data_IF_417803018047
#
_entry.id   IF_417803018047
#
_cell.length_a   1.000
_cell.length_b   1.000
_cell.length_c   1.000
_cell.angle_alpha   90.00
_cell.angle_beta   90.00
_cell.angle_gamma   90.00
#
_symmetry.space_group_name_H-M   'P 1'
#
loop_
_entity.id
_entity.type
_entity.pdbx_description
1 polymer ?
#
# COMPACT_ATOMS: atom_id res chain seq x y z
N UNK A 1 5.56 -25.16 -39.64
CA UNK A 1 4.97 -24.07 -40.09
C UNK A 1 5.82 -23.20 -40.74
N UNK A 2 4.96 -21.81 -41.25
CA UNK A 2 5.13 -20.88 -42.65
C UNK A 2 6.32 -20.21 -41.84
N UNK A 3 7.80 -20.06 -42.45
CA UNK A 3 8.85 -18.99 -42.40
C UNK A 3 8.42 -17.67 -41.56
N UNK A 4 9.29 -17.11 -41.11
CA UNK A 4 9.31 -15.87 -40.36
C UNK A 4 10.16 -15.23 -41.47
N UNK A 5 9.60 -13.21 -41.21
CA UNK A 5 10.05 -12.32 -42.31
C UNK A 5 11.71 -12.45 -42.50
N UNK A 6 12.33 -12.61 -41.35
CA UNK A 6 13.74 -13.25 -41.75
C UNK A 6 14.40 -14.43 -41.96
N UNK A 7 13.03 -15.30 -41.98
CA UNK A 7 13.76 -16.10 -42.67
C UNK A 7 12.91 -16.48 -44.30
N UNK A 8 12.85 -15.59 -44.90
CA UNK A 8 12.24 -15.52 -46.40
C UNK A 8 10.66 -15.99 -46.29
N UNK A 9 10.04 -16.12 -45.47
CA UNK A 9 8.25 -16.34 -45.59
C UNK A 9 7.82 -15.41 -45.89
N UNK A 10 7.62 -14.27 -45.97
CA UNK A 10 7.31 -13.14 -46.26
C UNK A 10 6.65 -12.18 -44.63
N UNK A 11 5.71 -11.42 -45.06
CA UNK A 11 5.01 -10.38 -44.13
C UNK A 11 3.79 -11.21 -43.23
N UNK A 12 3.34 -11.88 -43.91
CA UNK A 12 1.78 -12.68 -43.31
C UNK A 12 2.36 -13.19 -42.09
N UNK A 13 3.04 -14.10 -41.40
CA UNK A 13 3.03 -14.52 -40.56
C UNK A 13 3.57 -13.25 -39.43
N UNK A 14 4.20 -12.10 -40.00
CA UNK A 14 4.48 -10.83 -38.77
C UNK A 14 3.52 -10.18 -38.24
N UNK A 15 2.19 -9.98 -40.03
CA UNK A 15 1.00 -9.40 -39.44
C UNK A 15 0.23 -10.04 -38.58
N UNK A 16 -0.06 -11.65 -38.50
CA UNK A 16 -0.30 -12.44 -37.79
C UNK A 16 0.08 -12.50 -36.24
N UNK A 17 1.02 -12.42 -35.69
CA UNK A 17 1.50 -11.97 -34.60
C UNK A 17 1.41 -11.05 -34.03
N UNK A 18 1.59 -9.65 -35.06
CA UNK A 18 1.22 -8.35 -34.42
C UNK A 18 -0.49 -8.66 -34.03
N UNK A 19 -1.18 -9.19 -34.71
CA UNK A 19 -2.55 -8.98 -34.51
C UNK A 19 -3.12 -9.96 -33.12
N UNK A 20 -2.14 -11.39 -32.81
CA UNK A 20 -2.37 -11.80 -31.53
C UNK A 20 -1.40 -10.96 -30.47
N UNK A 21 -0.69 -10.05 -30.53
CA UNK A 21 -0.13 -9.29 -29.56
C UNK A 21 -1.10 -8.31 -29.02
N UNK A 22 -1.80 -7.54 -30.37
CA UNK A 22 -3.06 -6.59 -30.14
C UNK A 22 -3.96 -7.18 -29.43
N UNK A 23 -4.81 -8.15 -29.88
CA UNK A 23 -5.41 -8.67 -29.00
C UNK A 23 -5.33 -9.47 -27.73
N UNK A 24 -4.09 -9.85 -27.80
CA UNK A 24 -3.72 -10.24 -26.40
C UNK A 24 -3.69 -8.93 -25.34
N UNK A 25 -3.18 -7.96 -25.59
CA UNK A 25 -3.52 -6.36 -25.01
C UNK A 25 -4.33 -5.68 -24.67
N UNK A 26 -5.49 -6.24 -25.92
CA UNK A 26 -6.58 -5.35 -25.34
C UNK A 26 -7.25 -6.32 -24.49
N UNK A 27 -7.36 -7.84 -24.87
CA UNK A 27 -8.10 -8.90 -23.68
C UNK A 27 -7.59 -8.44 -22.37
N UNK A 28 -6.52 -8.46 -22.42
CA UNK A 28 -5.88 -8.35 -20.72
C UNK A 28 -6.17 -7.48 -19.83
N UNK A 29 -6.41 -6.10 -20.67
CA UNK A 29 -6.82 -4.75 -20.48
C UNK A 29 -7.66 -4.99 -19.76
N UNK A 30 -8.85 -5.44 -20.81
CA UNK A 30 -10.41 -5.00 -20.72
C UNK A 30 -10.97 -6.53 -19.26
N UNK A 31 -10.10 -7.40 -19.70
CA UNK A 31 -10.75 -8.71 -18.44
C UNK A 31 -10.46 -7.87 -17.04
N UNK A 32 -8.85 -7.34 -17.03
CA UNK A 32 -8.22 -7.01 -15.54
C UNK A 32 -9.05 -5.48 -15.68
N UNK A 33 -9.72 -5.02 -15.83
CA UNK A 33 -10.88 -3.46 -15.82
C UNK A 33 -11.81 -4.49 -15.30
N UNK A 34 -12.46 -4.60 -16.10
CA UNK A 34 -14.11 -5.73 -15.64
C UNK A 34 -13.82 -6.54 -14.03
N UNK A 35 -12.17 -6.76 -13.61
CA UNK A 35 -12.56 -7.32 -12.39
C UNK A 35 -11.98 -6.37 -11.25
N UNK A 36 -10.96 -5.70 -12.47
CA UNK A 36 -10.70 -4.42 -11.09
C UNK A 36 -11.57 -3.13 -10.73
N UNK A 37 -12.54 -3.22 -11.51
CA UNK A 37 -13.03 -2.13 -11.02
C UNK A 37 -14.28 -2.62 -10.40
N UNK A 38 -14.79 -3.48 -10.06
CA UNK A 38 -15.95 -4.16 -9.01
C UNK A 38 -15.01 -4.08 -7.47
N UNK A 39 -13.72 -4.69 -7.75
CA UNK A 39 -13.15 -4.96 -6.29
C UNK A 39 -12.60 -3.11 -5.58
N UNK A 40 -12.17 -2.12 -6.45
CA UNK A 40 -11.96 -0.87 -6.22
C UNK A 40 -13.05 0.15 -5.54
N UNK A 41 -14.52 -0.66 -6.43
CA UNK A 41 -15.48 0.25 -6.21
C UNK A 41 -16.31 -0.16 -4.37
N UNK A 42 -15.80 -1.37 -4.43
CA UNK A 42 -16.22 -1.92 -3.05
C UNK A 42 -15.60 -1.92 -1.64
N UNK A 43 -14.52 -2.22 -1.89
CA UNK A 43 -13.52 -2.73 -0.75
C UNK A 43 -12.13 -1.63 -0.92
N UNK A 44 -11.58 -1.22 -2.22
CA UNK A 44 -10.87 -0.34 -2.20
C UNK A 44 -9.28 -1.54 -2.71
N UNK A 45 -8.75 -1.03 -3.82
CA UNK A 45 -7.55 -1.84 -3.88
C UNK A 45 -6.17 -1.32 -3.48
N UNK A 46 -6.22 -0.05 -3.06
CA UNK A 46 -5.24 -0.06 -2.30
C UNK A 46 -5.14 0.55 -0.80
N UNK A 47 -4.22 0.15 0.19
CA UNK A 47 -3.92 0.54 1.37
C UNK A 47 -4.42 2.38 1.84
N UNK A 48 -4.38 2.51 2.83
CA UNK A 48 -5.17 3.62 3.54
C UNK A 48 -3.43 4.64 3.28
N UNK A 49 -2.85 6.24 3.47
CA UNK A 49 -1.96 6.80 2.76
C UNK A 49 -1.47 6.75 3.78
N UNK A 50 -1.90 6.66 5.35
CA UNK A 50 -1.55 6.58 6.80
C UNK A 50 -1.01 5.11 7.16
N UNK A 51 -1.35 3.97 6.76
CA UNK A 51 -0.67 2.51 6.47
C UNK A 51 -0.04 2.46 5.58
N UNK A 52 0.56 3.00 4.57
CA UNK A 52 1.26 3.16 3.31
C UNK A 52 2.66 3.75 4.12
N UNK A 53 2.63 5.06 4.72
CA UNK A 53 3.59 5.81 5.39
C UNK A 53 4.28 4.79 6.95
N UNK A 54 2.89 3.94 7.63
CA UNK A 54 3.49 3.43 8.42
C UNK A 54 4.20 2.08 8.25
N UNK A 55 4.42 1.75 6.96
CA UNK A 55 4.48 0.31 5.87
C UNK A 55 3.35 -0.26 6.36
N UNK A 56 3.40 -1.18 5.39
CA UNK A 56 2.13 -2.34 5.26
C UNK A 56 2.35 -3.74 6.05
N UNK A 57 3.70 -4.06 6.18
CA UNK A 57 4.07 -5.04 7.03
C UNK A 57 3.97 -4.77 8.84
N UNK A 58 3.96 -3.98 9.08
CA UNK A 58 3.14 -3.24 10.68
C UNK A 58 1.85 -2.87 10.06
N UNK A 59 1.50 -2.42 9.26
CA UNK A 59 0.18 -1.90 9.48
C UNK A 59 -1.23 -3.30 8.99
N UNK A 60 -0.33 -4.38 8.26
CA UNK A 60 -1.44 -5.61 7.50
C UNK A 60 -1.22 -6.95 8.82
N UNK A 61 0.37 -7.25 8.54
CA UNK A 61 0.68 -8.48 9.29
C UNK A 61 1.77 -8.29 10.90
N UNK A 62 1.62 -7.05 11.14
CA UNK A 62 1.85 -6.69 12.72
C UNK A 62 3.35 -7.64 12.31
N UNK A 63 4.19 -7.02 11.63
CA UNK A 63 5.30 -7.66 11.22
C UNK A 63 6.07 -6.46 11.55
N UNK A 64 7.74 -7.12 11.73
CA UNK A 64 9.12 -5.96 11.04
C UNK A 64 9.97 -6.93 10.12
N UNK A 65 10.25 -6.29 8.52
CA UNK A 65 11.17 -6.53 8.01
C UNK A 65 12.37 -7.41 8.25
N UNK A 66 12.97 -6.41 9.33
CA UNK A 66 14.24 -6.48 9.61
C UNK A 66 14.29 -5.83 11.38
N UNK A 67 15.13 -6.35 12.20
CA UNK A 67 15.26 -5.60 13.33
C UNK A 67 16.52 -5.20 13.00
N UNK A 68 16.63 -3.81 12.96
CA UNK A 68 17.86 -3.19 12.71
C UNK A 68 18.52 -2.99 14.56
N UNK A 69 18.44 -3.50 15.54
CA UNK A 69 19.13 -3.38 16.70
C UNK A 69 20.50 -4.24 17.08
N UNK A 70 21.51 -4.00 17.54
CA UNK A 70 22.32 -4.44 17.91
C UNK A 70 22.17 -5.10 19.32
N UNK A 71 22.09 -6.20 19.10
CA UNK A 71 22.00 -7.47 20.09
C UNK A 71 20.38 -8.14 19.59
N UNK A 72 20.60 -9.09 19.16
CA UNK A 72 19.37 -10.05 18.70
C UNK A 72 18.67 -11.03 20.15
N UNK A 73 17.38 -10.11 20.40
CA UNK A 73 16.69 -11.23 21.25
C UNK A 73 14.90 -10.80 20.37
N UNK A 74 14.61 -11.92 20.30
CA UNK A 74 13.23 -12.13 18.94
C UNK A 74 12.09 -11.62 19.32
N UNK A 75 11.55 -11.22 18.65
CA UNK A 75 9.82 -10.57 18.91
C UNK A 75 9.95 -9.61 20.23
N UNK A 76 9.58 -8.19 19.75
CA UNK A 76 8.94 -7.71 20.46
C UNK A 76 8.45 -6.55 19.36
N UNK A 77 7.57 -6.76 18.36
CA UNK A 77 6.23 -5.66 17.98
C UNK A 77 5.53 -5.79 19.25
N UNK A 78 5.79 -4.22 19.50
CA UNK A 78 4.86 -3.62 20.85
C UNK A 78 3.88 -2.57 20.18
N UNK A 79 2.83 -2.41 19.57
CA UNK A 79 2.17 -1.63 19.45
C UNK A 79 1.43 -0.93 20.38
N UNK A 80 1.68 -1.68 21.49
CA UNK A 80 1.04 -1.26 23.21
C UNK A 80 1.95 -0.52 23.46
N UNK A 81 3.23 -0.23 23.79
CA UNK A 81 4.22 0.16 24.47
C UNK A 81 3.76 2.09 24.29
N UNK A 82 3.32 3.01 23.03
CA UNK A 82 3.24 4.28 23.01
C UNK A 82 1.90 4.57 23.36
N UNK A 83 0.72 3.34 23.44
CA UNK A 83 -0.03 3.27 24.65
C UNK A 83 0.36 3.48 26.12
N UNK A 84 1.08 2.82 26.56
CA UNK A 84 1.70 2.18 28.01
C UNK A 84 2.31 3.11 28.35
N UNK A 85 3.01 4.11 27.76
CA UNK A 85 3.90 5.12 27.94
C UNK A 85 3.53 6.66 27.60
N UNK A 86 1.80 6.48 27.27
CA UNK A 86 1.27 7.58 27.02
C UNK A 86 1.71 8.49 26.29
N UNK A 87 2.63 8.59 25.65
CA UNK A 87 2.99 9.45 23.92
C UNK A 87 2.07 9.09 23.09
N UNK A 88 1.22 9.39 22.88
CA UNK A 88 0.20 10.32 21.92
C UNK A 88 -0.78 9.58 21.15
N UNK A 89 -2.30 9.64 21.72
CA UNK A 89 -2.83 10.03 21.00
C UNK A 89 -3.36 11.22 21.45
N UNK A 90 -2.92 12.50 20.61
CA UNK A 90 -2.86 13.43 21.41
C UNK A 90 -3.79 14.20 19.91
N UNK A 91 -4.67 14.09 20.17
CA UNK A 91 -6.18 14.82 19.46
C UNK A 91 -5.77 16.60 19.28
N UNK A 92 -4.48 16.95 17.99
CA UNK A 92 -4.59 18.41 18.24
C UNK A 92 -6.21 19.08 17.12
N UNK A 93 -6.86 18.50 17.55
CA UNK A 93 -8.70 19.19 16.99
C UNK A 93 -9.53 19.68 17.85
N UNK A 94 -8.98 20.36 19.02
CA UNK A 94 -9.70 21.86 19.57
C UNK A 94 -8.57 22.44 20.13
N UNK A 95 -8.12 23.29 20.32
CA UNK A 95 -8.10 24.90 20.85
C UNK A 95 -8.62 25.87 20.86
N UNK A 96 -9.89 26.33 21.11
CA UNK A 96 -10.54 27.65 21.47
C UNK A 96 -10.79 27.45 22.97
N UNK A 97 -9.16 28.23 23.70
CA UNK A 97 -10.00 28.61 24.74
C UNK A 97 -10.90 29.61 25.31
N UNK A 98 -11.21 29.39 26.62
CA UNK A 98 -10.86 30.45 27.47
C UNK A 98 -10.50 30.02 29.10
N UNK A 99 -9.24 30.57 29.37
CA UNK A 99 -8.83 31.76 30.18
C UNK A 99 -10.03 31.37 31.39
N UNK A 100 -9.06 31.37 32.40
CA UNK A 100 -9.12 32.33 33.77
C UNK A 100 -8.35 31.41 35.05
N UNK A 101 -6.87 31.55 34.99
CA UNK A 101 -6.72 31.04 36.46
C UNK A 101 -6.86 32.25 37.50
N UNK A 102 -6.56 31.65 38.86
CA UNK A 102 -7.05 31.81 40.05
C UNK A 102 -6.78 30.43 40.83
N UNK A 103 -5.98 29.75 42.15
CA UNK A 103 -5.38 30.40 42.72
C UNK A 103 -4.14 29.88 43.27
N UNK A 104 -3.11 31.00 43.87
CA UNK A 104 -2.30 30.39 44.72
C UNK A 104 -2.23 29.76 45.95
N UNK A 105 -1.26 29.11 46.37
CA UNK A 105 -0.26 28.63 47.32
C UNK A 105 -0.80 28.74 48.98
N UNK A 106 -0.97 27.81 49.50
CA UNK A 106 -0.67 27.61 51.15
C UNK A 106 -0.20 26.04 51.35
N UNK A 107 1.44 25.58 52.17
CA UNK A 107 1.21 26.24 52.88
C UNK A 107 2.84 25.55 53.27
#
# INVERSE_FOLDING_TARGET
GPAGLFYGGGTTQLVAQVLAALFSIVFTAVMTFIIAFPIHKTMGFRISERQEIAGADVSLHAETAYEFGVGGHGGSFQPMHDLITGKGFTDESKTTQPAAGKESVEA
#
